data_IF_943926031698
#
_entry.id   IF_943926031698
#
_cell.length_a   1.000
_cell.length_b   1.000
_cell.length_c   1.000
_cell.angle_alpha   90.00
_cell.angle_beta   90.00
_cell.angle_gamma   90.00
#
_symmetry.space_group_name_H-M   'P 1'
#
loop_
_entity.id
_entity.type
_entity.pdbx_description
1 polymer ?
#
# COMPACT_ATOMS: atom_id res chain seq x y z
N UNK A 1 27.79 59.59 14.75
CA UNK A 1 28.98 58.21 14.35
C UNK A 1 27.61 57.04 14.60
N UNK A 2 26.90 57.27 13.42
CA UNK A 2 25.45 56.21 13.43
C UNK A 2 26.30 55.05 13.31
N UNK A 3 26.15 54.09 13.75
CA UNK A 3 26.45 52.75 13.90
C UNK A 3 25.22 51.20 13.56
N UNK A 4 25.60 51.20 12.18
CA UNK A 4 24.37 50.48 11.69
C UNK A 4 24.55 48.77 12.14
N UNK A 5 23.53 48.36 12.98
CA UNK A 5 23.88 46.79 12.88
C UNK A 5 23.22 45.95 12.01
N UNK A 6 23.99 45.04 11.30
CA UNK A 6 23.35 44.52 10.36
C UNK A 6 23.09 43.02 10.93
N UNK A 7 22.06 43.02 10.81
CA UNK A 7 21.68 41.26 11.07
C UNK A 7 21.43 40.63 10.38
N UNK A 8 22.13 39.67 10.48
CA UNK A 8 22.44 38.04 9.27
C UNK A 8 20.82 37.45 10.08
N UNK A 9 19.80 37.08 8.95
CA UNK A 9 19.24 36.24 9.15
C UNK A 9 19.52 34.86 8.63
N UNK A 10 19.53 34.01 9.64
CA UNK A 10 19.83 32.67 9.56
C UNK A 10 18.38 32.01 8.79
N UNK A 11 17.80 31.58 7.47
CA UNK A 11 16.96 31.07 7.22
C UNK A 11 17.35 29.53 7.32
N UNK A 12 16.58 29.05 8.05
CA UNK A 12 16.75 27.61 8.65
C UNK A 12 15.80 27.15 7.57
N UNK A 13 15.86 26.09 6.54
CA UNK A 13 15.25 25.49 5.79
C UNK A 13 13.97 24.25 6.53
N UNK A 14 13.32 24.24 6.61
CA UNK A 14 12.16 23.42 7.43
C UNK A 14 12.57 22.24 5.89
N UNK A 15 13.33 21.51 7.00
CA UNK A 15 13.34 19.92 6.19
C UNK A 15 11.88 19.81 6.25
N UNK A 16 10.76 19.48 5.15
CA UNK A 16 9.60 18.47 5.36
C UNK A 16 10.13 17.60 5.22
N UNK A 17 9.94 16.27 6.57
CA UNK A 17 10.59 15.15 6.55
C UNK A 17 9.24 14.44 6.34
N UNK A 18 9.12 14.08 4.83
CA UNK A 18 7.82 13.08 4.43
C UNK A 18 7.99 11.68 5.33
N UNK A 19 6.73 11.48 5.84
CA UNK A 19 6.88 9.86 6.61
C UNK A 19 6.85 9.01 5.71
N UNK A 20 7.96 8.01 5.66
CA UNK A 20 8.22 7.32 5.31
C UNK A 20 7.44 5.84 5.57
N UNK A 21 5.95 5.87 5.03
CA UNK A 21 4.99 4.98 5.33
C UNK A 21 5.45 3.61 5.14
N UNK A 22 6.02 2.95 6.17
CA UNK A 22 6.15 1.47 5.86
C UNK A 22 5.12 0.80 4.95
N UNK A 23 4.94 0.36 3.96
CA UNK A 23 4.08 -0.14 3.65
C UNK A 23 3.89 -1.72 3.78
N UNK A 24 2.35 -1.93 4.43
CA UNK A 24 2.70 -3.59 5.48
C UNK A 24 2.28 -4.66 4.90
N UNK A 25 1.22 -4.24 3.54
CA UNK A 25 0.72 -4.95 2.79
C UNK A 25 0.37 -4.79 1.13
N UNK A 26 0.80 -5.20 -0.06
CA UNK A 26 0.48 -4.55 -1.59
C UNK A 26 0.42 -5.73 -2.27
N UNK A 27 -0.58 -5.72 -2.83
CA UNK A 27 -1.51 -6.80 -3.76
C UNK A 27 -1.26 -6.41 -5.44
N UNK A 28 -0.78 -6.79 -6.74
CA UNK A 28 -0.60 -6.44 -7.50
C UNK A 28 -1.67 -7.11 -8.61
N UNK A 29 -1.94 -8.37 -8.33
CA UNK A 29 -2.79 -9.43 -8.80
C UNK A 29 -2.04 -9.96 -10.16
N UNK A 30 -0.68 -9.56 -10.77
CA UNK A 30 -0.56 -9.90 -12.13
C UNK A 30 -0.39 -11.15 -12.07
N UNK A 31 0.38 -12.11 -10.93
CA UNK A 31 0.36 -14.01 -11.15
C UNK A 31 -0.30 -14.13 -10.41
N UNK A 32 -1.44 -14.47 -10.74
CA UNK A 32 -2.46 -15.69 -9.89
C UNK A 32 -2.17 -16.86 -10.47
N UNK A 33 -1.91 -17.88 -9.83
CA UNK A 33 -1.38 -19.55 -9.89
C UNK A 33 -2.07 -20.58 -8.90
N UNK A 34 -3.01 -21.06 -9.16
CA UNK A 34 -3.91 -21.41 -8.61
C UNK A 34 -4.71 -20.98 -7.63
N UNK A 35 -5.35 -19.97 -7.41
CA UNK A 35 -5.51 -19.30 -6.69
C UNK A 35 -4.53 -18.36 -5.58
N UNK A 36 -3.06 -19.09 -6.02
CA UNK A 36 -2.27 -18.39 -5.00
C UNK A 36 -1.84 -16.79 -5.24
N UNK A 37 -2.06 -16.14 -4.50
CA UNK A 37 -1.48 -14.68 -4.86
C UNK A 37 -0.24 -14.68 -4.02
N UNK A 38 0.93 -13.93 -4.77
CA UNK A 38 1.65 -13.54 -4.21
C UNK A 38 2.06 -12.14 -3.31
N UNK A 39 1.59 -12.04 -1.99
CA UNK A 39 2.07 -10.44 -1.19
C UNK A 39 3.25 -9.66 -1.90
N UNK A 40 3.13 -8.58 -2.22
CA UNK A 40 4.31 -8.18 -2.84
C UNK A 40 5.50 -7.73 -1.47
N UNK A 41 5.24 -7.22 -0.20
CA UNK A 41 5.82 -6.71 0.96
C UNK A 41 6.59 -7.78 1.51
N UNK A 42 5.35 -8.52 1.47
CA UNK A 42 6.46 -9.24 2.95
C UNK A 42 6.75 -11.25 1.45
N UNK A 43 6.30 -11.39 0.93
CA UNK A 43 6.91 -12.35 -0.66
C UNK A 43 6.32 -13.96 0.38
N UNK A 44 4.80 -13.30 1.50
CA UNK A 44 4.24 -14.46 1.57
C UNK A 44 2.94 -14.62 0.93
N UNK A 45 2.65 -15.54 0.36
CA UNK A 45 1.59 -16.58 -0.67
C UNK A 45 -0.04 -16.16 0.69
N UNK A 46 -0.86 -15.43 -0.26
CA UNK A 46 -2.01 -15.14 0.10
C UNK A 46 -2.91 -16.05 -0.54
N UNK A 47 -4.77 -16.46 -0.08
CA UNK A 47 -5.29 -17.89 -1.07
C UNK A 47 -6.49 -16.11 -1.56
N UNK A 48 -6.92 -16.47 -2.71
CA UNK A 48 -8.14 -15.96 -2.99
C UNK A 48 -9.21 -17.07 -3.37
N UNK A 49 -9.80 -17.03 -2.62
CA UNK A 49 -11.64 -17.71 -1.99
C UNK A 49 -12.59 -17.25 -3.09
N UNK A 50 -13.53 -17.79 -3.28
CA UNK A 50 -14.99 -17.63 -4.17
C UNK A 50 -14.41 -18.17 -5.34
N UNK A 51 -15.58 -17.55 -6.28
CA UNK A 51 -15.26 -17.14 -8.06
C UNK A 51 -14.85 -15.76 -8.26
N UNK A 52 -13.66 -15.58 -8.88
CA UNK A 52 -13.27 -14.70 -9.82
C UNK A 52 -12.30 -14.70 -11.14
N UNK A 53 -12.26 -13.44 -11.86
CA UNK A 53 -11.00 -13.29 -12.89
C UNK A 53 -10.74 -12.53 -12.89
N UNK A 54 -9.87 -12.61 -13.56
CA UNK A 54 -8.36 -11.51 -14.26
C UNK A 54 -9.34 -10.48 -15.05
N UNK A 55 -8.87 -8.78 -14.03
CA UNK A 55 -9.26 -7.89 -15.29
C UNK A 55 -8.64 -6.68 -15.42
N UNK A 56 -8.14 -6.26 -16.58
CA UNK A 56 -7.15 -4.92 -16.84
C UNK A 56 -7.95 -3.62 -15.74
N UNK A 57 -6.55 -3.71 -15.10
CA UNK A 57 -6.61 -2.85 -13.65
C UNK A 57 -6.04 -1.21 -14.32
N UNK A 58 -5.80 -0.21 -12.96
CA UNK A 58 -5.66 0.90 -13.22
C UNK A 58 -3.96 0.70 -13.88
N UNK A 59 -3.34 -0.47 -13.14
CA UNK A 59 -2.13 -0.60 -13.14
C UNK A 59 -2.15 -2.42 -13.34
N UNK A 60 -1.78 -2.40 -14.50
CA UNK A 60 -1.09 -4.02 -15.30
C UNK A 60 -2.89 -4.75 -14.87
N UNK A 61 -2.96 -5.65 -13.87
CA UNK A 61 -3.59 -6.65 -13.18
C UNK A 61 -4.83 -5.83 -12.70
N UNK A 62 -5.94 -6.46 -12.06
CA UNK A 62 -6.71 -6.30 -11.04
C UNK A 62 -7.57 -7.61 -11.05
N UNK A 63 -8.33 -8.10 -9.84
CA UNK A 63 -9.26 -8.84 -9.22
C UNK A 63 -10.69 -8.67 -9.60
N UNK A 64 -11.41 -9.02 -10.89
CA UNK A 64 -13.11 -9.17 -10.87
C UNK A 64 -13.53 -9.64 -9.54
N UNK A 65 -14.56 -9.15 -8.87
CA UNK A 65 -14.87 -9.67 -7.29
C UNK A 65 -16.19 -10.61 -8.48
N UNK A 66 -17.06 -11.66 -8.00
CA UNK A 66 -17.94 -12.21 -8.09
C UNK A 66 -19.15 -11.79 -7.46
N UNK A 67 -19.33 -10.87 -6.51
CA UNK A 67 -20.08 -10.04 -6.07
C UNK A 67 -20.77 -10.49 -4.20
N UNK A 68 -19.96 -11.79 -4.24
CA UNK A 68 -20.95 -13.01 -3.57
C UNK A 68 -19.80 -13.30 -2.37
N UNK A 69 -18.79 -14.41 -2.87
CA UNK A 69 -17.71 -14.94 -2.19
C UNK A 69 -16.02 -14.65 -2.30
N UNK A 70 -15.82 -13.70 -3.50
CA UNK A 70 -14.72 -13.49 -3.66
C UNK A 70 -13.65 -12.19 -2.49
N UNK A 71 -12.86 -13.28 -2.05
CA UNK A 71 -12.26 -12.28 -1.04
C UNK A 71 -10.39 -12.78 -1.22
N UNK A 72 -9.81 -12.16 -0.63
CA UNK A 72 -8.21 -12.32 -0.35
C UNK A 72 -7.71 -12.85 0.93
N UNK A 73 -7.20 -14.12 1.61
CA UNK A 73 -7.17 -14.08 2.40
C UNK A 73 -5.62 -14.63 2.64
N UNK A 74 -5.32 -14.30 4.11
CA UNK A 74 -4.01 -14.35 5.06
C UNK A 74 -4.33 -14.95 5.90
N UNK A 75 -3.32 -15.98 6.16
CA UNK A 75 -3.31 -17.18 7.13
C UNK A 75 -3.08 -16.61 8.52
N UNK A 76 -3.62 -16.35 9.62
CA UNK A 76 -3.83 -15.67 10.96
C UNK A 76 -2.72 -15.81 11.30
N UNK A 77 -1.58 -16.82 11.09
CA UNK A 77 -0.41 -16.99 11.74
C UNK A 77 1.00 -15.71 10.71
N UNK A 78 0.64 -15.16 10.14
CA UNK A 78 1.06 -14.35 8.92
C UNK A 78 0.92 -12.85 8.81
N UNK A 79 0.01 -13.06 9.74
CA UNK A 79 -1.23 -11.15 9.71
C UNK A 79 -0.28 -10.60 9.87
N UNK A 80 -0.02 -9.33 8.93
CA UNK A 80 0.72 -7.95 9.25
C UNK A 80 0.24 -7.43 10.31
N UNK A 81 1.43 -6.38 11.12
CA UNK A 81 1.37 -6.30 12.74
C UNK A 81 0.50 -4.82 12.42
N UNK A 82 -0.76 -4.03 12.09
CA UNK A 82 -1.21 -2.70 11.77
C UNK A 82 -0.66 -1.81 12.82
N UNK A 83 -0.16 -2.17 14.31
CA UNK A 83 -0.36 -0.91 15.53
C UNK A 83 -1.35 0.00 15.45
N UNK A 84 -1.41 1.04 16.20
CA UNK A 84 -2.52 1.43 16.34
C UNK A 84 -3.21 2.43 15.50
N UNK A 85 -2.72 2.73 14.51
CA UNK A 85 -3.02 3.22 13.25
C UNK A 85 -2.31 2.79 12.25
N UNK A 86 -3.44 2.74 11.07
CA UNK A 86 -2.81 2.56 9.33
C UNK A 86 -3.70 2.93 8.72
N UNK A 87 -3.31 3.38 6.91
CA UNK A 87 -4.34 3.55 5.84
C UNK A 87 -3.93 2.54 5.16
N UNK A 88 -5.62 2.52 4.51
CA UNK A 88 -5.48 1.39 3.52
C UNK A 88 -5.36 2.49 2.35
N UNK A 89 -5.49 1.94 0.90
CA UNK A 89 -5.58 2.51 -0.55
C UNK A 89 -5.56 0.94 -1.23
N UNK A 90 -6.56 1.29 -2.62
CA UNK A 90 -6.78 0.62 -3.44
C UNK A 90 -7.55 1.26 -5.02
N UNK A 91 -7.17 1.17 -6.03
CA UNK A 91 -7.91 1.58 -7.20
C UNK A 91 -9.23 0.18 -6.88
N UNK A 92 -10.25 1.11 -7.39
CA UNK A 92 -12.30 0.42 -7.42
C UNK A 92 -12.14 0.60 -8.95
N UNK A 93 -13.43 0.07 -9.57
CA UNK A 93 -13.60 0.15 -10.91
C UNK A 93 -15.39 -0.56 -10.45
N UNK A 94 -16.01 -0.08 -11.07
CA UNK A 94 -17.84 -0.28 -11.10
C UNK A 94 -17.98 -0.54 -12.19
#
# INVERSE_FOLDING_TARGET
MRTILAGILFLMPIVILGQDAKILMHWGFEDVENRNLIEASSGIADTIEGNFDPAPGVLGQGLRFDGFTTCVKRSSIDKASTGDEFTVEAWVAL
#
